data_IF_344163590754
#
_entry.id   IF_344163590754
#
_cell.length_a   1.000
_cell.length_b   1.000
_cell.length_c   1.000
_cell.angle_alpha   90.00
_cell.angle_beta   90.00
_cell.angle_gamma   90.00
#
_symmetry.space_group_name_H-M   'P 1'
#
loop_
_entity.id
_entity.type
_entity.pdbx_description
1 polymer ?
#
# COMPACT_ATOMS: atom_id res chain seq x y z
N UNK A 1 -16.22 18.78 18.29
CA UNK A 1 -17.34 18.40 17.06
C UNK A 1 -16.13 17.46 16.78
N UNK A 2 -14.77 18.43 15.84
CA UNK A 2 -14.10 17.90 14.87
C UNK A 2 -12.85 16.72 15.15
N UNK A 3 -12.52 16.98 16.45
CA UNK A 3 -11.35 16.20 17.07
C UNK A 3 -12.17 14.74 17.08
N UNK A 4 -13.77 14.54 17.96
CA UNK A 4 -14.05 13.48 18.06
C UNK A 4 -14.83 13.01 16.71
N UNK A 5 -15.00 13.64 15.64
CA UNK A 5 -15.28 12.91 14.14
C UNK A 5 -13.88 12.68 13.77
N UNK A 6 -12.20 13.22 13.88
CA UNK A 6 -11.13 12.66 13.49
C UNK A 6 -11.04 11.22 14.36
N UNK A 7 -11.42 11.30 15.67
CA UNK A 7 -10.74 10.29 16.75
C UNK A 7 -11.94 8.95 16.38
N UNK A 8 -12.88 9.36 15.80
CA UNK A 8 -14.00 8.51 15.27
C UNK A 8 -13.56 7.62 13.82
N UNK A 9 -12.80 8.35 12.52
CA UNK A 9 -12.52 8.37 11.87
C UNK A 9 -10.81 7.66 11.50
N UNK A 10 -10.27 7.94 13.08
CA UNK A 10 -9.21 7.25 13.46
C UNK A 10 -9.18 5.52 13.88
N UNK A 11 -10.40 5.59 14.36
CA UNK A 11 -11.15 4.43 15.50
C UNK A 11 -11.89 3.65 14.97
N UNK A 12 -12.79 4.08 13.85
CA UNK A 12 -13.76 2.68 12.80
C UNK A 12 -13.28 1.86 11.71
N UNK A 13 -11.88 2.33 11.35
CA UNK A 13 -11.31 0.76 10.67
C UNK A 13 -11.28 0.14 11.47
N UNK A 14 -12.08 0.05 12.89
CA UNK A 14 -12.15 -1.38 13.85
C UNK A 14 -12.83 -2.19 13.83
N UNK A 15 -14.27 -1.50 13.00
CA UNK A 15 -15.37 -2.72 13.07
C UNK A 15 -15.08 -3.61 12.00
N UNK A 16 -14.30 -3.36 10.86
CA UNK A 16 -13.36 -4.42 9.68
C UNK A 16 -12.35 -5.11 9.82
N UNK A 17 -11.89 -4.16 11.38
CA UNK A 17 -10.62 -5.00 11.78
C UNK A 17 -10.53 -5.89 12.80
N UNK A 18 -11.60 -6.15 13.48
CA UNK A 18 -11.88 -7.27 14.08
C UNK A 18 -11.43 -8.69 13.65
N UNK A 19 -11.64 -9.09 12.21
CA UNK A 19 -11.57 -9.96 11.67
C UNK A 19 -10.10 -9.97 11.10
N UNK A 20 -9.91 -8.89 10.74
CA UNK A 20 -8.29 -8.62 9.71
C UNK A 20 -7.44 -8.67 11.14
N UNK A 21 -7.49 -8.22 11.80
CA UNK A 21 -6.69 -8.07 13.44
C UNK A 21 -6.48 -9.30 13.96
N UNK A 22 -7.17 -10.56 13.75
CA UNK A 22 -7.06 -11.37 14.36
C UNK A 22 -6.25 -12.50 13.06
N UNK A 23 -6.41 -12.39 12.05
CA UNK A 23 -5.64 -12.89 10.55
C UNK A 23 -3.70 -12.45 10.98
N UNK A 24 -3.99 -10.92 11.16
CA UNK A 24 -2.86 -10.42 11.25
C UNK A 24 -1.74 -11.07 12.71
N UNK A 25 -2.48 -10.88 13.54
CA UNK A 25 -2.14 -11.77 14.86
C UNK A 25 -1.62 -13.40 15.02
N UNK A 26 -2.37 -14.36 13.96
CA UNK A 26 -2.23 -15.80 13.41
C UNK A 26 -1.27 -15.55 12.33
N UNK A 27 -1.18 -14.53 11.48
CA UNK A 27 0.05 -14.56 10.64
C UNK A 27 1.46 -14.19 11.58
N UNK A 28 1.17 -13.83 12.35
CA UNK A 28 2.45 -13.35 13.27
C UNK A 28 2.92 -14.34 14.02
N UNK A 29 1.89 -14.89 14.78
CA UNK A 29 2.69 -15.88 15.29
C UNK A 29 2.40 -16.99 14.53
N UNK A 30 2.21 -17.50 13.39
CA UNK A 30 2.81 -18.44 12.49
C UNK A 30 4.13 -18.19 12.25
N UNK A 31 4.61 -16.84 11.33
CA UNK A 31 5.70 -16.66 11.20
C UNK A 31 6.54 -16.41 12.65
N UNK A 32 6.40 -16.32 13.52
CA UNK A 32 7.13 -16.57 14.74
C UNK A 32 7.28 -18.21 15.07
N UNK A 33 6.62 -18.95 15.09
CA UNK A 33 6.44 -20.39 15.46
C UNK A 33 7.61 -20.72 14.10
N UNK A 34 7.20 -20.40 13.01
CA UNK A 34 8.68 -21.32 12.24
C UNK A 34 9.85 -20.14 12.24
N UNK A 35 9.82 -19.27 12.55
CA UNK A 35 11.26 -18.79 13.16
C UNK A 35 11.80 -19.37 14.45
N UNK A 36 11.39 -19.07 15.50
CA UNK A 36 11.44 -20.36 16.54
C UNK A 36 11.92 -21.79 16.31
N UNK A 37 11.16 -22.50 15.70
CA UNK A 37 11.70 -23.70 14.75
C UNK A 37 12.98 -23.92 14.10
N UNK A 38 13.26 -22.93 14.08
CA UNK A 38 14.65 -23.07 12.99
C UNK A 38 14.30 -23.18 10.89
N UNK A 39 13.18 -23.23 11.31
CA UNK A 39 12.59 -23.47 9.14
C UNK A 39 13.12 -22.73 8.64
N UNK A 40 12.59 -21.46 9.13
CA UNK A 40 13.26 -20.02 7.94
C UNK A 40 14.66 -19.93 7.78
N UNK A 41 15.42 -20.41 8.54
CA UNK A 41 16.69 -20.76 8.20
C UNK A 41 16.86 -21.52 7.40
N UNK A 42 16.30 -22.68 7.11
CA UNK A 42 16.53 -23.76 6.15
C UNK A 42 15.87 -23.32 4.99
N UNK A 43 14.73 -23.11 5.02
CA UNK A 43 13.76 -22.30 4.08
C UNK A 43 14.80 -20.92 3.08
N UNK A 44 15.68 -20.19 4.27
CA UNK A 44 16.15 -19.19 3.47
C UNK A 44 17.83 -20.17 2.76
N UNK A 45 18.05 -21.17 3.57
CA UNK A 45 19.07 -22.00 2.56
C UNK A 45 19.06 -22.25 1.31
N UNK A 46 17.54 -22.90 1.50
CA UNK A 46 16.61 -23.72 -0.02
C UNK A 46 16.83 -22.96 -1.14
N UNK A 47 15.94 -21.30 -1.11
CA UNK A 47 15.76 -20.32 -1.64
C UNK A 47 17.02 -19.13 -2.04
N UNK A 48 18.26 -19.83 -1.46
CA UNK A 48 19.35 -19.14 -1.98
C UNK A 48 19.94 -19.11 -3.26
N UNK A 49 19.84 -20.41 -3.72
CA UNK A 49 20.02 -21.32 -5.17
C UNK A 49 19.07 -20.47 -6.44
N UNK A 50 17.91 -20.07 -5.63
CA UNK A 50 17.17 -19.06 -6.84
C UNK A 50 16.98 -17.76 -6.64
N UNK A 51 17.07 -17.37 -5.16
CA UNK A 51 17.65 -15.62 -5.03
C UNK A 51 18.61 -15.04 -5.79
N UNK A 52 19.76 -16.09 -5.15
CA UNK A 52 21.45 -15.57 -5.98
C UNK A 52 21.37 -15.41 -7.48
N UNK A 53 20.85 -16.16 -8.07
CA UNK A 53 20.33 -16.25 -9.77
C UNK A 53 19.42 -15.00 -10.41
N UNK A 54 18.56 -14.24 -9.28
CA UNK A 54 17.88 -12.97 -9.64
C UNK A 54 19.08 -11.70 -8.83
N UNK A 55 19.94 -12.02 -8.17
CA UNK A 55 20.86 -11.12 -8.14
C UNK A 55 20.17 -10.65 -6.30
N UNK A 56 19.68 -11.40 -5.53
CA UNK A 56 19.22 -11.47 -4.47
C UNK A 56 19.94 -12.48 -3.24
N UNK A 57 20.39 -12.09 -1.98
CA UNK A 57 21.51 -13.12 -1.36
C UNK A 57 20.10 -13.91 -0.57
N UNK A 58 20.17 -15.07 -0.20
CA UNK A 58 19.27 -15.96 0.49
C UNK A 58 18.88 -15.31 1.58
N UNK A 59 19.70 -14.79 2.34
CA UNK A 59 18.71 -13.86 3.84
C UNK A 59 17.86 -13.06 3.61
N UNK A 60 17.71 -12.40 2.16
CA UNK A 60 16.35 -11.74 1.35
C UNK A 60 15.27 -12.43 1.32
N UNK A 61 15.69 -13.74 1.70
CA UNK A 61 13.76 -14.89 1.56
C UNK A 61 13.28 -13.96 2.73
N UNK A 62 13.43 -13.99 4.19
CA UNK A 62 12.73 -13.72 5.07
C UNK A 62 11.88 -12.21 5.00
N UNK A 63 13.07 -11.32 4.80
CA UNK A 63 12.22 -9.63 4.36
C UNK A 63 11.14 -9.87 3.12
N UNK A 64 11.57 -10.76 2.43
CA UNK A 64 10.45 -10.76 0.93
C UNK A 64 9.63 -11.15 1.71
N UNK A 65 9.14 -12.24 2.08
CA UNK A 65 7.98 -13.20 2.53
C UNK A 65 7.21 -12.15 3.56
N UNK A 66 7.87 -11.29 4.61
CA UNK A 66 7.62 -10.65 5.64
C UNK A 66 6.67 -8.85 4.81
N UNK A 67 7.57 -8.89 3.60
CA UNK A 67 7.11 -7.76 3.02
C UNK A 67 5.35 -8.06 2.18
N UNK A 68 4.88 -9.29 2.05
CA UNK A 68 3.79 -9.48 1.56
C UNK A 68 2.58 -9.29 3.03
N UNK A 69 2.94 -9.07 4.31
CA UNK A 69 1.96 -8.59 4.72
C UNK A 69 2.27 -7.15 5.20
N UNK A 70 3.53 -6.95 5.69
CA UNK A 70 3.76 -5.19 5.58
C UNK A 70 5.62 -5.13 5.15
N UNK A 71 5.30 -3.79 4.52
CA UNK A 71 6.70 -3.82 4.26
C UNK A 71 7.29 -2.98 5.23
N UNK A 72 6.94 -2.40 6.06
CA UNK A 72 8.12 -2.09 7.64
C UNK A 72 8.73 -2.93 7.74
N UNK A 73 8.14 -4.25 8.68
CA UNK A 73 8.63 -5.10 9.03
C UNK A 73 9.69 -6.10 8.06
N UNK A 74 8.76 -6.00 7.22
CA UNK A 74 10.15 -6.28 5.82
C UNK A 74 11.36 -5.54 6.10
N UNK A 75 10.95 -4.64 5.88
CA UNK A 75 12.46 -3.90 5.82
C UNK A 75 13.76 -3.79 6.94
N UNK A 76 12.82 -3.66 8.13
CA UNK A 76 13.45 -3.99 9.87
C UNK A 76 14.25 -5.57 9.57
N UNK A 77 13.78 -6.58 8.93
CA UNK A 77 14.36 -7.51 8.82
C UNK A 77 14.92 -7.80 7.54
N UNK A 78 15.97 -6.86 7.07
CA UNK A 78 16.86 -6.28 5.87
C UNK A 78 17.91 -6.59 6.93
N UNK A 79 17.67 -6.14 7.90
CA UNK A 79 19.16 -6.32 8.93
C UNK A 79 19.69 -7.05 9.43
N UNK A 80 19.23 -8.42 9.14
CA UNK A 80 19.67 -9.09 9.38
C UNK A 80 20.85 -9.92 7.86
N UNK A 81 20.96 -9.22 7.00
CA UNK A 81 21.81 -9.04 6.13
C UNK A 81 22.93 -8.05 6.03
N UNK A 82 24.13 -8.69 6.24
CA UNK A 82 25.51 -8.47 6.47
C UNK A 82 26.36 -7.53 5.55
N UNK A 83 26.08 -7.84 3.75
CA UNK A 83 25.93 -7.38 2.85
C UNK A 83 25.12 -5.96 2.94
N UNK A 84 25.86 -4.88 2.97
CA UNK A 84 25.09 -3.34 2.42
C UNK A 84 24.34 -3.33 1.19
N UNK A 85 24.96 -3.53 0.15
CA UNK A 85 24.38 -3.63 -1.18
C UNK A 85 23.33 -4.45 -1.25
N UNK A 86 23.38 -5.89 -0.91
CA UNK A 86 22.22 -6.83 -0.66
C UNK A 86 21.10 -6.45 -0.02
N UNK A 87 21.65 -5.84 1.02
CA UNK A 87 20.39 -5.03 2.01
C UNK A 87 19.92 -3.93 1.62
N UNK A 88 20.51 -3.04 0.41
CA UNK A 88 19.86 -2.03 0.15
C UNK A 88 19.02 -2.60 -0.99
N UNK A 89 19.90 -3.52 -1.89
CA UNK A 89 18.63 -4.14 -3.03
C UNK A 89 17.63 -4.77 -2.64
N UNK A 90 17.63 -5.46 -1.38
CA UNK A 90 16.49 -6.08 -1.22
C UNK A 90 15.66 -5.24 -0.86
N UNK A 91 16.01 -3.99 0.24
CA UNK A 91 15.23 -2.36 0.67
C UNK A 91 14.55 -1.75 -0.20
N UNK A 92 15.08 -1.82 -1.59
CA UNK A 92 14.33 -0.97 -2.80
C UNK A 92 13.28 -1.83 -3.78
N UNK A 93 13.53 -3.12 -3.52
CA UNK A 93 12.54 -4.03 -4.32
C UNK A 93 11.55 -4.40 -3.39
N UNK A 94 11.50 -4.48 -2.09
CA UNK A 94 10.82 -4.79 -1.24
C UNK A 94 8.74 -4.41 -0.98
N UNK A 95 8.90 -3.18 -1.43
CA UNK A 95 7.43 -2.67 -1.67
C UNK A 95 6.87 -3.03 -3.25
N UNK A 96 7.73 -3.47 -3.75
CA UNK A 96 6.79 -4.59 -4.87
C UNK A 96 6.23 -5.48 -4.74
N UNK A 97 6.56 -5.97 -3.35
CA UNK A 97 5.69 -7.23 -2.71
C UNK A 97 4.11 -6.63 -2.37
N UNK A 98 3.16 -7.07 -2.85
CA UNK A 98 2.05 -6.48 -2.31
C UNK A 98 1.73 -7.01 -1.07
N UNK A 99 1.86 -5.84 0.02
CA UNK A 99 1.17 -5.81 0.97
C UNK A 99 -0.38 -6.25 1.37
N UNK A 100 -0.60 -6.37 2.40
CA UNK A 100 -2.05 -6.69 2.78
C UNK A 100 -2.58 -5.19 3.13
N UNK A 101 -2.02 -4.11 2.88
CA UNK A 101 -2.95 -2.38 2.67
C UNK A 101 -3.36 -2.77 1.59
N UNK A 102 -3.16 -3.80 0.53
CA UNK A 102 -3.26 -3.34 -0.69
C UNK A 102 -4.48 -4.23 -1.25
N UNK A 103 -4.73 -4.69 -0.19
CA UNK A 103 -5.54 -6.10 -0.76
C UNK A 103 -7.33 -5.20 -0.92
N UNK A 104 -7.47 -4.45 -0.14
CA UNK A 104 -8.82 -3.84 -0.07
C UNK A 104 -9.37 -2.79 -1.33
N UNK A 105 -8.11 -2.56 -2.07
CA UNK A 105 -7.56 -1.85 -3.27
C UNK A 105 -8.23 -3.05 -4.83
N UNK A 106 -7.59 -4.00 -4.33
CA UNK A 106 -8.05 -5.49 -5.72
C UNK A 106 -9.11 -5.36 -5.21
N UNK A 107 -9.95 -5.88 -4.34
CA UNK A 107 -10.86 -6.28 -3.71
C UNK A 107 -12.20 -5.72 -4.36
N UNK A 108 -12.11 -4.21 -3.96
CA UNK A 108 -12.74 -3.41 -5.19
C UNK A 108 -12.41 -2.88 -6.21
N UNK A 109 -11.75 -2.92 -6.86
CA UNK A 109 -10.90 -2.59 -8.34
C UNK A 109 -11.78 -3.67 -9.41
N UNK A 110 -11.10 -5.08 -8.95
CA UNK A 110 -11.45 -6.61 -10.13
C UNK A 110 -12.96 -6.29 -9.90
N UNK A 111 -13.75 -6.44 -8.59
CA UNK A 111 -14.81 -7.18 -9.25
C UNK A 111 -15.76 -6.16 -9.83
N UNK A 112 -15.19 -4.60 -9.60
CA UNK A 112 -15.98 -3.54 -9.99
C UNK A 112 -15.64 -3.40 -11.80
N UNK A 113 -14.58 -3.99 -11.92
CA UNK A 113 -14.48 -3.54 -13.44
C UNK A 113 -14.22 -4.58 -14.35
N UNK A 114 -14.26 -5.46 -13.82
CA UNK A 114 -14.02 -6.95 -14.59
C UNK A 114 -15.20 -8.23 -14.24
N UNK A 115 -15.30 -8.58 -15.49
CA UNK A 115 -16.79 -9.63 -15.23
C UNK A 115 -15.94 -10.99 -14.03
N UNK A 116 -16.86 -11.55 -13.42
CA UNK A 116 -16.54 -12.86 -12.35
C UNK A 116 -15.56 -13.67 -12.60
N UNK A 117 -15.92 -14.03 -14.28
CA UNK A 117 -14.92 -15.33 -14.49
C UNK A 117 -13.24 -14.76 -14.43
N UNK A 118 -13.02 -13.58 -14.24
CA UNK A 118 -11.50 -12.97 -14.11
C UNK A 118 -11.29 -12.44 -12.70
N UNK A 119 -11.85 -12.68 -12.26
CA UNK A 119 -11.91 -12.26 -10.64
C UNK A 119 -10.37 -12.94 -9.60
N UNK A 120 -10.51 -14.10 -10.55
CA UNK A 120 -9.14 -15.12 -9.64
C UNK A 120 -8.35 -14.89 -10.30
N UNK A 121 -7.77 -14.95 -11.71
CA UNK A 121 -6.86 -14.97 -12.81
C UNK A 121 -6.03 -13.07 -12.41
N UNK A 122 -6.95 -12.35 -12.21
CA UNK A 122 -6.54 -11.05 -12.48
C UNK A 122 -6.03 -10.79 -10.95
N UNK A 123 -5.78 -11.42 -10.14
CA UNK A 123 -5.80 -11.49 -8.62
C UNK A 123 -4.04 -12.17 -8.31
N UNK A 124 -4.64 -13.18 -8.75
CA UNK A 124 -3.21 -14.18 -8.93
C UNK A 124 -2.24 -13.37 -10.48
N UNK A 125 -2.56 -12.76 -11.04
CA UNK A 125 -1.59 -11.95 -12.31
C UNK A 125 -1.03 -10.87 -11.48
N UNK A 126 -1.97 -10.24 -10.36
CA UNK A 126 -1.44 -8.85 -9.99
C UNK A 126 -0.21 -9.58 -9.10
N UNK A 127 -0.11 -10.59 -8.08
CA UNK A 127 0.76 -10.92 -7.60
C UNK A 127 2.20 -11.32 -8.03
N UNK A 128 1.30 -12.08 -9.00
CA UNK A 128 2.37 -12.79 -10.04
C UNK A 128 3.33 -11.59 -10.73
N UNK A 129 2.91 -10.73 -11.03
CA UNK A 129 2.99 -9.25 -11.88
C UNK A 129 4.47 -8.20 -10.89
N UNK A 130 3.60 -8.78 -9.91
CA UNK A 130 4.41 -7.68 -8.83
C UNK A 130 5.90 -8.83 -8.56
N UNK A 131 5.75 -10.02 -8.52
CA UNK A 131 7.39 -11.08 -8.18
C UNK A 131 7.92 -10.65 -9.56
N UNK A 132 7.60 -10.45 -10.66
CA UNK A 132 8.10 -10.35 -11.63
C UNK A 132 9.31 -9.42 -12.29
N UNK A 133 8.17 -8.55 -11.38
CA UNK A 133 8.71 -7.17 -11.58
C UNK A 133 9.70 -6.38 -10.19
N UNK A 134 9.77 -6.82 -9.29
CA UNK A 134 10.91 -6.89 -8.13
C UNK A 134 12.05 -8.30 -8.59
N UNK A 135 11.70 -8.92 -9.26
CA UNK A 135 13.30 -9.69 -9.94
C UNK A 135 13.53 -9.07 -10.91
N UNK A 136 12.92 -8.23 -11.74
CA UNK A 136 13.43 -7.75 -12.88
C UNK A 136 14.08 -6.91 -12.61
N UNK A 137 13.77 -5.44 -11.47
CA UNK A 137 14.11 -4.32 -10.79
C UNK A 137 15.64 -5.01 -10.23
N UNK A 138 15.56 -6.34 -9.21
CA UNK A 138 16.99 -6.56 -8.49
C UNK A 138 17.97 -6.73 -9.66
N UNK A 139 17.71 -7.20 -10.73
CA UNK A 139 18.37 -7.64 -11.68
C UNK A 139 19.49 -6.10 -12.08
N UNK A 140 18.03 -5.74 -12.70
CA UNK A 140 18.84 -3.92 -13.43
C UNK A 140 19.55 -3.58 -11.89
N UNK A 141 18.77 -3.33 -10.51
CA UNK A 141 20.09 -2.22 -9.80
C UNK A 141 21.30 -3.24 -10.09
N UNK A 142 21.15 -4.52 -9.57
CA UNK A 142 23.15 -5.22 -9.43
C UNK A 142 23.48 -4.72 -11.01
N UNK A 143 23.22 -4.60 -12.04
CA UNK A 143 23.60 -4.34 -13.18
C UNK A 143 24.28 -3.14 -13.11
N UNK A 144 23.38 -1.98 -12.63
CA UNK A 144 23.41 -0.83 -12.85
C UNK A 144 24.24 0.14 -11.20
N UNK A 145 23.69 0.08 -10.50
CA UNK A 145 23.80 0.76 -9.04
C UNK A 145 24.42 0.49 -8.16
N UNK A 146 24.16 -0.76 -7.48
CA UNK A 146 24.50 -1.44 -6.58
C UNK A 146 25.29 -2.89 -7.25
N UNK A 147 26.51 -2.51 -7.84
CA UNK A 147 27.60 -3.43 -8.78
C UNK A 147 28.59 -3.58 -7.69
N UNK A 148 28.23 -5.44 -7.56
CA UNK A 148 29.54 -6.10 -6.96
C UNK A 148 29.54 -7.43 -6.93
N UNK A 149 30.82 -8.29 -6.51
CA UNK A 149 30.00 -9.32 -6.20
C UNK A 149 29.76 -10.21 -5.43
N UNK A 150 28.53 -11.10 -5.27
CA UNK A 150 27.89 -11.67 -4.31
C UNK A 150 28.35 -12.12 -3.09
N UNK A 151 28.03 -11.87 -1.76
CA UNK A 151 28.76 -11.86 -0.59
C UNK A 151 28.64 -13.54 -0.56
N UNK A 152 29.27 -14.97 0.33
CA UNK A 152 29.09 -15.95 0.21
C UNK A 152 28.33 -16.35 1.08
N UNK A 153 27.39 -17.11 0.93
CA UNK A 153 26.31 -17.50 1.56
C UNK A 153 26.57 -18.55 3.11
N UNK A 154 27.09 -18.06 3.86
CA UNK A 154 27.57 -18.28 4.96
C UNK A 154 25.94 -18.65 5.92
N UNK A 155 25.84 -19.90 6.29
CA UNK A 155 24.00 -19.81 7.48
C UNK A 155 24.74 -21.05 8.32
N UNK A 156 25.16 -20.43 9.39
CA UNK A 156 24.74 -21.96 10.35
C UNK A 156 23.53 -22.17 10.42
N UNK A 157 22.96 -23.68 10.38
CA UNK A 157 21.54 -23.93 10.31
C UNK A 157 21.42 -24.81 11.84
N UNK A 158 20.66 -24.00 12.48
CA UNK A 158 20.25 -23.84 14.11
C UNK A 158 19.39 -25.50 14.14
N UNK A 159 20.02 -25.79 14.87
CA UNK A 159 18.81 -27.00 15.29
C UNK A 159 17.63 -27.06 15.48
N UNK A 160 16.70 -27.97 14.91
CA UNK A 160 15.22 -28.15 15.86
C UNK A 160 15.10 -27.79 16.96
N UNK A 161 14.26 -26.80 17.25
CA UNK A 161 13.83 -26.51 18.55
C UNK A 161 12.26 -26.51 18.55
N UNK A 162 11.73 -27.48 19.25
CA UNK A 162 10.21 -27.06 20.07
C UNK A 162 10.31 -25.65 20.47
N UNK A 163 9.03 -24.56 20.12
CA UNK A 163 9.18 -22.95 20.23
C UNK A 163 8.00 -23.32 21.61
N UNK A 164 9.07 -22.82 22.75
CA UNK A 164 8.29 -22.71 23.79
C UNK A 164 7.14 -21.29 23.92
N UNK A 165 6.05 -21.31 24.18
CA UNK A 165 4.73 -20.32 24.54
C UNK A 165 5.12 -19.26 24.98
N UNK A 166 6.09 -19.12 25.92
CA UNK A 166 6.87 -17.83 26.68
C UNK A 166 7.98 -17.11 25.02
N UNK A 167 8.18 -18.01 24.69
CA UNK A 167 9.58 -16.91 23.63
C UNK A 167 8.78 -16.76 22.57
N UNK A 168 7.74 -17.33 21.95
CA UNK A 168 6.46 -17.19 21.01
C UNK A 168 6.12 -15.92 21.31
N UNK A 169 5.51 -15.62 22.33
CA UNK A 169 4.15 -14.40 22.90
C UNK A 169 5.48 -13.52 23.49
N UNK A 170 6.36 -13.57 24.06
CA UNK A 170 7.37 -12.56 24.22
C UNK A 170 8.28 -11.94 23.31
N UNK A 171 8.31 -12.16 22.20
CA UNK A 171 9.08 -11.97 20.55
C UNK A 171 8.18 -11.07 20.06
N UNK A 172 6.69 -11.75 19.78
CA UNK A 172 5.51 -10.99 19.35
C UNK A 172 5.24 -10.34 19.44
N UNK A 173 5.41 -9.80 21.54
CA UNK A 173 4.66 -8.10 21.58
C UNK A 173 5.55 -7.57 21.82
N UNK A 174 7.23 -8.50 21.60
CA UNK A 174 8.35 -7.21 21.62
C UNK A 174 8.40 -6.74 20.91
N UNK A 175 8.40 -7.41 19.41
CA UNK A 175 8.04 -6.98 17.86
C UNK A 175 6.64 -5.75 17.44
N UNK A 176 4.98 -6.65 17.98
CA UNK A 176 4.07 -5.64 18.08
C UNK A 176 4.45 -4.39 18.76
N UNK A 177 5.07 -4.18 19.57
CA UNK A 177 5.71 -3.18 20.64
C UNK A 177 6.74 -2.30 19.53
N UNK A 178 7.74 -2.84 19.25
CA UNK A 178 8.49 -2.26 18.60
C UNK A 178 7.66 -1.31 17.35
N UNK A 179 6.85 -2.37 16.69
CA UNK A 179 5.77 -1.62 15.34
C UNK A 179 5.30 -0.64 15.95
N UNK A 180 4.32 -0.56 17.00
CA UNK A 180 3.51 0.55 17.11
C UNK A 180 4.14 1.90 17.50
N UNK A 181 5.34 1.52 18.60
CA UNK A 181 5.60 2.78 18.92
C UNK A 181 6.48 3.43 17.48
N UNK A 182 7.25 2.48 16.55
CA UNK A 182 8.03 3.54 15.54
C UNK A 182 7.15 3.48 14.74
N UNK A 183 6.02 2.68 14.14
CA UNK A 183 5.58 2.88 12.60
C UNK A 183 4.00 4.18 12.95
N UNK A 184 3.29 3.42 14.35
CA UNK A 184 2.27 4.18 14.59
C UNK A 184 2.21 5.72 15.14
N UNK A 185 3.56 6.06 15.58
CA UNK A 185 3.71 7.53 15.56
C UNK A 185 3.55 8.16 14.00
N UNK A 186 4.61 7.57 12.93
CA UNK A 186 4.89 7.83 12.08
C UNK A 186 3.25 8.45 11.05
N UNK A 187 2.65 7.59 11.24
CA UNK A 187 1.47 6.85 10.56
C UNK A 187 0.27 7.78 11.32
N UNK A 188 0.35 8.14 12.48
CA UNK A 188 -0.41 9.11 13.34
C UNK A 188 -0.48 10.76 12.73
N UNK A 189 1.20 10.94 12.64
CA UNK A 189 1.36 11.95 12.40
C UNK A 189 0.99 12.30 11.38
N UNK A 190 1.40 11.39 9.95
CA UNK A 190 0.93 11.79 8.48
C UNK A 190 -0.18 11.76 8.53
N UNK A 191 -1.52 10.87 9.19
CA UNK A 191 -3.05 11.02 8.98
C UNK A 191 -3.45 12.08 9.41
N UNK A 192 -2.82 13.08 10.88
CA UNK A 192 -3.25 14.59 11.22
C UNK A 192 -3.40 15.09 10.22
N UNK A 193 -1.77 15.18 9.72
CA UNK A 193 -1.64 16.16 8.56
C UNK A 193 -2.10 16.12 7.14
N UNK A 194 -2.62 14.83 6.60
CA UNK A 194 -3.77 14.57 5.36
C UNK A 194 -4.93 14.67 6.06
N UNK A 195 -5.66 14.60 6.80
CA UNK A 195 -6.74 15.12 7.84
C UNK A 195 -7.12 16.39 7.55
N UNK A 196 -5.84 17.68 7.94
CA UNK A 196 -6.19 19.08 7.47
C UNK A 196 -5.80 19.30 6.11
N UNK A 197 -5.18 18.55 5.09
CA UNK A 197 -5.07 19.24 3.92
C UNK A 197 -6.45 18.42 2.91
N UNK A 198 -6.71 17.43 3.72
CA UNK A 198 -8.54 17.01 2.83
C UNK A 198 -9.00 18.01 3.48
N UNK A 199 -9.59 17.85 4.77
CA UNK A 199 -10.66 19.07 5.49
C UNK A 199 -10.63 20.16 5.20
N UNK A 200 -9.56 21.14 4.78
CA UNK A 200 -9.60 22.91 5.05
C UNK A 200 -8.54 22.87 3.30
N UNK A 201 -9.23 24.42 2.82
CA UNK A 201 -10.25 25.28 3.50
C UNK A 201 -11.83 24.30 2.85
N UNK A 202 -12.71 24.43 3.87
CA UNK A 202 -14.43 24.31 3.88
C UNK A 202 -14.75 25.37 2.74
N UNK A 203 -15.88 24.65 1.98
CA UNK A 203 -16.25 26.40 1.38
C UNK A 203 -17.35 27.35 2.37
N UNK A 204 -17.40 28.67 1.88
CA UNK A 204 -18.67 29.04 3.12
C UNK A 204 -20.04 28.56 3.21
N UNK A 205 -20.55 28.19 1.87
CA UNK A 205 -21.97 27.61 1.78
C UNK A 205 -21.72 26.26 1.20
N UNK A 206 -22.44 25.28 1.48
CA UNK A 206 -22.49 24.30 0.79
C UNK A 206 -23.55 23.95 0.22
N UNK A 207 -23.24 23.52 -0.98
CA UNK A 207 -24.60 22.90 -2.20
C UNK A 207 -25.89 22.00 -1.42
N UNK A 208 -25.42 21.61 -0.62
CA UNK A 208 -26.85 21.08 0.07
C UNK A 208 -27.18 21.74 0.99
N UNK A 209 -27.01 23.12 1.58
CA UNK A 209 -27.72 23.33 2.97
C UNK A 209 -28.37 24.69 1.99
N UNK A 210 -27.88 24.71 0.49
CA UNK A 210 -29.00 25.80 -0.67
C UNK A 210 -30.16 24.97 -1.02
N UNK A 211 -29.76 23.39 -1.10
CA UNK A 211 -30.78 22.65 -2.18
C UNK A 211 -32.46 22.60 -0.96
N UNK A 212 -31.23 22.19 0.37
CA UNK A 212 -32.15 21.99 1.40
C UNK A 212 -33.17 23.27 1.88
N UNK A 213 -32.73 24.53 1.50
CA UNK A 213 -33.19 26.07 1.56
C UNK A 213 -34.28 25.38 0.83
N UNK A 214 -34.37 25.16 -0.48
CA UNK A 214 -34.79 25.09 -1.68
C UNK A 214 -36.14 24.15 -1.44
N UNK A 215 -36.11 23.09 -0.48
CA UNK A 215 -36.86 22.55 -0.27
C UNK A 215 -36.67 20.78 -0.69
N UNK A 216 -35.26 20.22 -0.91
CA UNK A 216 -35.03 18.80 -1.04
C UNK A 216 -34.74 18.35 0.24
N UNK A 217 -35.34 17.17 -0.16
CA UNK A 217 -35.88 16.37 1.26
C UNK A 217 -34.16 15.41 0.74
N UNK A 218 -33.42 15.52 2.31
CA UNK A 218 -32.63 14.36 2.21
C UNK A 218 -32.48 13.60 3.15
N UNK A 219 -31.81 12.41 3.34
CA UNK A 219 -31.59 12.08 4.64
C UNK A 219 -30.44 12.64 5.56
N UNK A 220 -30.16 12.70 6.75
CA UNK A 220 -29.32 13.13 7.51
C UNK A 220 -27.68 12.73 7.11
N UNK A 221 -27.83 11.79 6.52
CA UNK A 221 -26.10 10.60 6.01
C UNK A 221 -26.13 10.89 5.12
N UNK A 222 -27.20 11.42 4.21
CA UNK A 222 -26.82 11.62 2.72
C UNK A 222 -26.10 13.52 3.02
N UNK A 223 -27.17 14.28 3.75
CA UNK A 223 -26.60 15.47 4.15
C UNK A 223 -25.29 16.06 4.46
N UNK A 224 -24.44 14.23 5.46
CA UNK A 224 -23.41 14.56 5.23
C UNK A 224 -22.34 14.14 5.19
N UNK A 225 -22.43 13.30 4.16
CA UNK A 225 -21.81 12.52 2.50
C UNK A 225 -21.75 13.30 1.53
N UNK A 226 -22.47 14.40 1.25
CA UNK A 226 -22.64 15.46 0.46
C UNK A 226 -21.59 16.13 0.96
N UNK A 227 -21.90 16.91 1.90
CA UNK A 227 -21.08 18.14 2.50
C UNK A 227 -19.67 17.43 2.56
N UNK A 228 -19.23 16.50 2.58
CA UNK A 228 -18.16 15.80 3.30
C UNK A 228 -17.16 16.03 1.67
N UNK A 229 -17.77 15.39 0.44
CA UNK A 229 -17.22 15.29 -0.62
C UNK A 229 -16.84 16.58 -0.54
N UNK A 230 -17.61 18.27 -1.07
CA UNK A 230 -17.93 18.77 -1.25
C UNK A 230 -16.62 19.68 -0.74
N UNK A 231 -16.45 19.15 0.79
CA UNK A 231 -15.65 19.77 1.36
C UNK A 231 -13.90 19.11 0.91
N UNK A 232 -13.99 17.94 0.74
CA UNK A 232 -13.07 17.38 0.03
C UNK A 232 -12.53 18.06 -1.49
N UNK A 233 -13.43 18.37 -1.87
CA UNK A 233 -13.42 19.28 -3.70
C UNK A 233 -12.88 20.03 -3.37
N UNK A 234 -12.80 21.13 -2.28
CA UNK A 234 -13.02 22.58 -1.78
C UNK A 234 -11.09 22.39 -1.41
N UNK A 235 -10.62 21.27 -1.17
CA UNK A 235 -9.94 21.23 0.06
C UNK A 235 -8.63 21.52 -0.87
N UNK A 236 -7.39 21.18 0.11
CA UNK A 236 -6.12 21.63 -0.28
C UNK A 236 -5.83 20.80 -1.56
N UNK A 237 -6.11 18.85 -0.99
CA UNK A 237 -6.08 17.61 -1.57
C UNK A 237 -7.00 17.81 -2.57
N UNK A 238 -7.57 18.40 -3.00
CA UNK A 238 -8.63 18.45 -4.15
C UNK A 238 -8.53 19.32 -4.92
N UNK A 239 -7.73 20.59 -4.49
CA UNK A 239 -6.68 21.57 -5.67
C UNK A 239 -5.93 21.00 -6.33
N UNK A 240 -4.96 20.51 -5.10
CA UNK A 240 -3.70 19.69 -5.76
C UNK A 240 -4.03 18.16 -6.61
N UNK A 241 -4.94 17.40 -6.62
CA UNK A 241 -5.56 16.71 -7.30
C UNK A 241 -6.31 17.21 -8.47
N UNK A 242 -6.47 18.56 -8.65
CA UNK A 242 -7.59 18.91 -10.28
C UNK A 242 -6.01 19.85 -10.70
N UNK A 243 -4.63 20.26 -9.87
CA UNK A 243 -3.65 20.57 -10.74
C UNK A 243 -2.47 19.92 -10.75
N UNK A 244 -2.76 18.29 -10.47
CA UNK A 244 -2.16 17.42 -11.05
C UNK A 244 -3.22 16.16 -11.72
N UNK A 245 -4.11 16.74 -12.41
CA UNK A 245 -5.33 16.30 -13.18
C UNK A 245 -4.44 15.85 -14.94
N UNK A 246 -3.99 17.27 -15.16
CA UNK A 246 -3.43 17.26 -16.72
C UNK A 246 -1.90 16.12 -16.96
N UNK A 247 -1.06 15.91 -15.40
CA UNK A 247 -0.39 15.07 -15.69
C UNK A 247 -0.75 13.52 -15.75
N UNK A 248 -1.76 13.24 -15.28
CA UNK A 248 -2.94 12.03 -15.17
C UNK A 248 -3.58 11.46 -16.22
N UNK A 249 -4.03 12.80 -16.59
CA UNK A 249 -4.97 12.36 -17.80
C UNK A 249 -4.32 11.70 -18.53
N UNK A 250 -3.08 11.45 -19.29
CA UNK A 250 -2.85 10.43 -20.52
C UNK A 250 -2.79 8.92 -19.33
N UNK A 251 -2.83 8.85 -18.79
CA UNK A 251 -3.75 7.46 -17.96
C UNK A 251 -4.97 7.36 -17.69
N UNK A 252 -5.89 8.00 -18.45
CA UNK A 252 -7.24 8.23 -18.11
C UNK A 252 -7.65 8.36 -16.63
N UNK A 253 -6.76 9.07 -15.85
CA UNK A 253 -7.08 9.92 -14.66
C UNK A 253 -7.97 10.94 -14.43
N UNK A 254 -9.53 11.06 -13.50
CA UNK A 254 -9.90 12.32 -13.31
C UNK A 254 -9.10 12.71 -12.10
N UNK A 255 -9.24 13.96 -11.57
CA UNK A 255 -8.79 14.40 -10.20
C UNK A 255 -9.45 13.67 -8.92
N UNK A 256 -10.37 13.02 -9.22
CA UNK A 256 -11.28 12.36 -7.89
C UNK A 256 -10.16 10.64 -7.77
N UNK A 257 -9.68 10.11 -8.49
CA UNK A 257 -8.27 8.94 -8.86
C UNK A 257 -7.18 9.35 -8.65
N UNK A 258 -6.64 10.76 -8.83
CA UNK A 258 -5.65 11.57 -8.81
C UNK A 258 -5.47 11.69 -6.76
N UNK A 259 -6.30 12.58 -6.24
CA UNK A 259 -6.82 12.60 -4.96
C UNK A 259 -6.94 11.67 -4.13
N UNK A 260 -7.88 10.60 -4.97
CA UNK A 260 -7.76 9.52 -3.99
C UNK A 260 -6.12 8.38 -3.63
N UNK A 261 -5.60 9.06 -5.09
CA UNK A 261 -4.43 8.17 -5.05
C UNK A 261 -2.95 8.92 -3.77
N UNK A 262 -2.88 10.55 -3.81
CA UNK A 262 -2.28 11.06 -2.96
C UNK A 262 -2.58 10.14 -1.46
N UNK A 263 -4.27 10.35 -1.11
CA UNK A 263 -4.38 9.65 0.04
C UNK A 263 -3.74 8.65 0.60
N UNK A 264 -3.74 7.65 -0.56
CA UNK A 264 -3.29 6.20 -0.66
C UNK A 264 -1.67 6.33 -0.38
N UNK A 265 -1.53 7.59 -0.58
CA UNK A 265 0.61 7.77 -0.46
C UNK A 265 0.95 7.55 0.88
N UNK A 266 0.08 8.27 2.08
CA UNK A 266 -0.19 8.08 3.11
C UNK A 266 0.09 6.46 4.05
N UNK A 267 -1.54 6.00 3.56
CA UNK A 267 -1.45 4.97 4.05
C UNK A 267 -2.82 4.10 2.92
N UNK A 268 -2.27 3.17 2.48
CA UNK A 268 -2.80 2.37 1.10
C UNK A 268 -4.60 2.05 1.23
N UNK A 269 -4.60 1.45 2.60
CA UNK A 269 -6.22 1.21 2.30
C UNK A 269 -7.23 2.68 2.76
N UNK A 270 -6.58 4.03 2.42
CA UNK A 270 -6.99 5.21 2.22
C UNK A 270 -7.61 5.03 1.14
N UNK A 271 -6.93 5.18 0.50
CA UNK A 271 -7.78 5.07 -1.24
C UNK A 271 -9.37 4.54 -1.47
N UNK A 272 -9.22 3.45 -0.50
CA UNK A 272 -11.10 3.05 -0.67
C UNK A 272 -11.83 4.22 0.35
N UNK A 273 -11.42 4.59 1.26
CA UNK A 273 -12.48 5.25 1.93
C UNK A 273 -12.54 6.69 1.53
N UNK A 274 -11.33 7.54 0.78
CA UNK A 274 -11.19 8.70 0.18
C UNK A 274 -11.91 8.53 -1.42
N UNK A 275 -11.77 7.22 -2.06
CA UNK A 275 -12.82 7.29 -2.88
C UNK A 275 -14.50 7.44 -2.66
N UNK A 276 -14.50 6.36 -1.34
CA UNK A 276 -16.06 6.82 -0.66
C UNK A 276 -16.64 8.21 -0.86
N UNK A 277 -15.61 8.88 -0.15
CA UNK A 277 -15.96 10.29 0.35
C UNK A 277 -16.33 11.20 -1.05
N UNK A 278 -15.30 10.75 -1.82
CA UNK A 278 -15.29 12.13 -3.79
C UNK A 278 -16.43 11.98 -4.17
N UNK A 279 -16.98 10.25 -4.05
CA UNK A 279 -18.53 9.78 -4.61
C UNK A 279 -19.49 10.26 -3.58
N UNK A 280 -19.66 10.83 -2.80
CA UNK A 280 -20.54 10.93 -1.92
C UNK A 280 -21.07 9.97 -1.07
N UNK A 281 -20.40 9.07 -1.04
CA UNK A 281 -21.10 8.02 -0.37
C UNK A 281 -21.08 7.46 1.13
N UNK A 282 -20.44 8.77 1.89
CA UNK A 282 -20.42 8.47 3.25
C UNK A 282 -19.16 7.73 3.47
N UNK A 283 -18.93 7.83 4.69
CA UNK A 283 -17.47 6.67 5.80
C UNK A 283 -17.77 5.23 5.40
N UNK A 284 -19.12 4.94 5.66
CA UNK A 284 -19.83 3.75 5.82
C UNK A 284 -20.51 2.88 4.73
N UNK A 285 -19.99 3.71 2.97
CA UNK A 285 -20.30 3.62 2.03
C UNK A 285 -20.41 2.24 1.21
N UNK A 286 -21.08 1.37 0.80
CA UNK A 286 -20.74 -0.23 1.13
C UNK A 286 -19.67 -0.31 -0.33
N UNK A 287 -18.67 -1.07 -0.39
CA UNK A 287 -17.84 -1.47 -1.61
C UNK A 287 -18.50 -1.71 -2.60
N UNK A 288 -19.83 -2.82 -2.53
CA UNK A 288 -20.79 -2.74 -3.98
C UNK A 288 -21.39 -1.23 -3.96
N UNK A 289 -21.71 -0.19 -3.73
CA UNK A 289 -22.06 0.94 -3.84
C UNK A 289 -21.23 1.11 -5.01
N UNK A 290 -20.12 1.48 -4.81
CA UNK A 290 -18.97 2.31 -4.86
C UNK A 290 -18.00 1.59 -6.15
N UNK A 291 -18.25 0.44 -5.82
CA UNK A 291 -18.10 -0.81 -7.22
C UNK A 291 -19.02 -0.28 -8.64
N UNK A 292 -20.27 0.03 -8.44
CA UNK A 292 -21.11 0.35 -9.06
C UNK A 292 -20.85 1.59 -9.88
N UNK A 293 -20.57 2.59 -8.92
CA UNK A 293 -20.09 4.11 -9.16
C UNK A 293 -18.80 3.62 -10.35
N UNK A 294 -18.12 3.29 -9.50
CA UNK A 294 -16.54 3.14 -10.45
C UNK A 294 -17.09 2.40 -11.28
N UNK A 295 -17.94 1.41 -12.10
CA UNK A 295 -18.08 0.93 -13.05
C UNK A 295 -18.72 1.69 -14.10
N UNK A 296 -19.57 2.92 -13.82
CA UNK A 296 -20.19 3.49 -14.43
C UNK A 296 -19.75 4.70 -15.20
N UNK A 297 -18.62 5.13 -14.19
CA UNK A 297 -17.30 6.17 -14.18
C UNK A 297 -16.53 5.67 -15.13
N UNK A 298 -15.91 4.35 -14.96
CA UNK A 298 -14.53 4.38 -15.37
C UNK A 298 -14.38 2.99 -16.20
N UNK A 299 -13.75 3.16 -17.52
CA UNK A 299 -13.53 1.66 -18.36
C UNK A 299 -12.87 0.88 -17.62
N UNK A 300 -12.61 -0.68 -18.09
CA UNK A 300 -11.97 -1.61 -17.65
C UNK A 300 -10.59 -1.72 -18.08
N UNK A 301 -10.19 -0.62 -18.82
CA UNK A 301 -9.05 -0.75 -19.09
C UNK A 301 -7.88 0.72 -18.16
N UNK A 302 -8.87 1.80 -17.72
CA UNK A 302 -8.77 2.53 -16.83
C UNK A 302 -8.05 1.95 -15.74
N UNK A 303 -9.31 0.74 -15.32
CA UNK A 303 -8.88 -0.06 -14.28
C UNK A 303 -7.55 -1.01 -14.55
N UNK A 304 -7.52 -1.24 -14.85
CA UNK A 304 -5.87 -1.62 -15.71
C UNK A 304 -4.75 -0.96 -15.40
N UNK A 305 -4.76 0.08 -15.91
CA UNK A 305 -4.08 0.86 -15.81
C UNK A 305 -3.64 1.84 -13.74
N UNK A 306 -4.75 1.77 -13.34
CA UNK A 306 -4.77 1.72 -11.71
C UNK A 306 -3.96 0.90 -10.99
N UNK A 307 -4.34 -0.56 -11.07
CA UNK A 307 -4.09 -1.59 -10.48
C UNK A 307 -2.66 -1.72 -10.97
N UNK A 308 -1.80 -1.34 -12.31
CA UNK A 308 -0.55 -1.28 -12.68
C UNK A 308 0.15 -0.31 -11.71
N UNK A 309 -0.58 1.10 -11.88
CA UNK A 309 0.50 2.10 -11.48
C UNK A 309 0.30 1.87 -9.30
N UNK A 310 -1.11 1.10 -8.94
CA UNK A 310 -1.34 0.97 -7.08
C UNK A 310 0.01 0.07 -7.20
N UNK A 311 -0.06 -1.06 -8.13
CA UNK A 311 0.85 -2.60 -7.61
C UNK A 311 2.62 -1.73 -7.18
N UNK A 312 2.94 -0.93 -8.38
CA UNK A 312 4.28 -0.59 -8.59
C UNK A 312 4.25 0.57 -7.56
N UNK A 313 3.42 1.72 -8.03
CA UNK A 313 3.91 3.03 -6.97
C UNK A 313 3.40 3.01 -5.68
N UNK A 314 4.27 4.28 -5.66
CA UNK A 314 4.26 5.21 -4.07
C UNK A 314 4.49 3.55 -3.15
N UNK A 315 5.69 3.87 -2.74
CA UNK A 315 5.39 3.06 -1.07
C UNK A 315 5.08 3.95 -0.06
N UNK A 316 4.52 3.52 0.97
CA UNK A 316 3.40 4.50 2.15
C UNK A 316 4.42 5.48 2.88
N UNK A 317 4.21 6.53 3.37
CA UNK A 317 5.42 7.60 3.48
C UNK A 317 6.18 6.68 4.84
N UNK A 318 4.99 5.56 5.60
CA UNK A 318 6.10 5.00 6.82
C UNK A 318 6.53 4.47 6.36
N UNK A 319 7.17 3.77 4.81
CA UNK A 319 7.91 2.75 4.02
C UNK A 319 8.94 3.70 3.93
N UNK A 320 8.62 4.93 3.22
CA UNK A 320 9.61 5.63 2.96
C UNK A 320 10.68 6.24 4.37
N UNK A 321 10.07 7.05 5.37
CA UNK A 321 10.30 6.77 6.40
C UNK A 321 11.79 5.86 7.31
N UNK A 322 11.19 4.50 7.46
CA UNK A 322 11.72 3.45 7.82
C UNK A 322 13.08 3.03 6.54
N UNK A 323 12.86 3.19 5.44
CA UNK A 323 14.29 3.27 4.21
C UNK A 323 15.61 3.94 4.44
N UNK A 324 14.61 5.73 4.86
CA UNK A 324 15.74 6.45 5.25
C UNK A 324 16.27 6.51 6.43
N UNK A 325 16.12 5.88 7.85
CA UNK A 325 16.53 5.39 8.29
C UNK A 325 17.58 4.26 8.67
N UNK A 326 17.02 3.40 8.05
CA UNK A 326 18.10 1.83 7.71
C UNK A 326 19.26 1.63 6.69
N UNK A 327 18.89 2.58 5.98
CA UNK A 327 19.29 3.09 4.68
C UNK A 327 20.39 4.15 4.83
N UNK A 328 20.34 4.89 6.46
CA UNK A 328 21.24 5.93 6.70
C UNK A 328 21.18 7.81 5.75
N UNK A 329 20.49 7.86 4.98
CA UNK A 329 20.51 8.85 4.42
C UNK A 329 19.25 8.54 3.73
N UNK A 330 18.31 10.02 2.93
CA UNK A 330 17.50 10.31 2.13
C UNK A 330 17.67 9.73 0.74
N UNK A 331 18.92 9.57 0.45
CA UNK A 331 19.23 9.45 -1.21
C UNK A 331 18.49 7.77 -1.63
N UNK A 332 19.11 7.04 -0.98
CA UNK A 332 18.03 5.66 -1.24
C UNK A 332 16.63 5.81 -0.84
N UNK A 333 15.66 6.49 -0.07
CA UNK A 333 14.90 6.66 0.10
C UNK A 333 13.95 7.57 -0.86
N UNK A 334 14.62 8.46 -1.58
CA UNK A 334 14.31 9.36 -2.61
C UNK A 334 14.42 8.39 -4.09
N UNK A 335 15.68 7.81 -3.75
CA UNK A 335 15.39 6.74 -5.28
C UNK A 335 14.39 5.71 -4.98
N UNK A 336 13.58 4.91 -3.79
CA UNK A 336 13.01 3.89 -3.68
C UNK A 336 11.49 5.12 -4.06
N UNK A 337 11.03 6.12 -4.03
CA UNK A 337 10.10 6.68 -3.79
C UNK A 337 10.26 7.09 -5.04
N UNK A 338 10.51 8.17 -5.80
CA UNK A 338 11.07 8.07 -7.06
C UNK A 338 10.77 7.16 -7.94
N UNK A 339 12.04 6.41 -7.92
CA UNK A 339 12.50 5.14 -9.12
C UNK A 339 10.84 4.48 -9.14
N UNK A 340 10.22 4.29 -8.12
CA UNK A 340 9.23 3.39 -8.25
C UNK A 340 7.89 4.11 -8.42
N UNK A 341 7.42 5.04 -8.18
CA UNK A 341 6.37 6.35 -8.70
C UNK A 341 7.04 6.18 -10.00
N UNK A 342 7.46 7.04 -10.73
CA UNK A 342 8.07 7.39 -12.32
C UNK A 342 7.84 5.77 -12.93
N UNK A 343 8.84 4.67 -12.76
CA UNK A 343 8.35 3.31 -13.02
C UNK A 343 6.84 2.95 -13.04
N UNK A 344 5.68 2.81 -11.93
CA UNK A 344 4.63 2.90 -12.18
C UNK A 344 3.94 4.17 -13.11
N UNK A 345 4.35 4.82 -13.35
CA UNK A 345 4.02 6.10 -13.94
C UNK A 345 4.15 5.72 -15.36
N UNK A 346 4.93 5.76 -15.77
CA UNK A 346 5.50 4.83 -17.18
C UNK A 346 4.56 3.40 -17.66
N UNK A 347 4.37 2.24 -16.39
CA UNK A 347 4.14 1.18 -16.92
C UNK A 347 2.62 1.48 -17.02
N UNK A 348 1.94 2.22 -16.41
CA UNK A 348 0.42 2.53 -16.68
C UNK A 348 0.38 3.15 -17.34
N UNK A 349 1.14 3.94 -17.89
CA UNK A 349 0.77 5.08 -19.02
C UNK A 349 0.98 3.83 -20.72
N UNK A 350 1.92 4.00 -20.39
CA UNK A 350 1.99 2.19 -22.03
C UNK A 350 0.64 1.25 -21.71
N UNK A 351 0.41 0.37 -20.76
CA UNK A 351 -0.55 -0.18 -20.35
C UNK A 351 -1.68 0.73 -20.92
N UNK A 352 -2.03 1.98 -20.71
CA UNK A 352 -3.60 3.03 -20.82
C UNK A 352 -3.05 2.98 -22.59
N UNK A 353 -2.18 3.18 -22.78
CA UNK A 353 -2.19 4.17 -24.48
C UNK A 353 -2.00 2.41 -25.67
N UNK A 354 -1.52 1.51 -24.99
CA UNK A 354 -1.49 0.27 -25.45
C UNK A 354 -2.85 -0.37 -26.11
N UNK A 355 -3.29 -0.35 -24.74
CA UNK A 355 -5.35 -0.97 -24.49
C UNK A 355 -5.61 -0.02 -25.41
N UNK A 356 -5.93 1.46 -25.27
CA UNK A 356 -6.22 2.45 -26.46
C UNK A 356 -6.31 2.36 -27.39
N UNK A 357 -4.79 1.78 -28.07
CA UNK A 357 -5.07 1.55 -29.76
C UNK A 357 -5.28 0.06 -29.95
N UNK A 358 -5.11 -0.35 -28.92
CA UNK A 358 -5.76 -1.91 -29.74
C UNK A 358 -7.19 -1.93 -29.27
N UNK A 359 -8.14 -1.27 -28.43
CA UNK A 359 -9.50 -1.42 -28.62
C UNK A 359 -9.90 -0.57 -29.72
#
# INVERSE_FOLDING_TARGET
RDLTNFLTYVGEPYKLERRSLGLYVLLFLGLSLLEDTGYMARAAYLMDRVLNKVGLHGKSFLPLVTGFGCSIPGIMATRTIDNERDRLATMLVLPLMSCSARLPIWLLLIPALFAPAWHAPMMWAVYAFGILLAVGLSLLLRGTVLRGDPAPFVLELPPYRLPTLQSVVGRMAERAWVYLRKAGTVILGISILLWGVSSYPQPAESRVDRELAAGAAYTAAEVEAVRTAEAMEHSFAGRIGRALEPVFAPLGYDWRLVTASLGAFAAKEVFVSQMNIVYALGEEGEVGDLGTRLQADYTPLVGVSLIVFRLVGTPCMATVAITRRDSGGWKWALLQFGGLTALAYLLALVTYQVGRFLA
#
